data_IF_247571994348
#
_entry.id   IF_247571994348
#
_cell.length_a   1.000
_cell.length_b   1.000
_cell.length_c   1.000
_cell.angle_alpha   90.00
_cell.angle_beta   90.00
_cell.angle_gamma   90.00
#
_symmetry.space_group_name_H-M   'P 1'
#
loop_
_entity.id
_entity.type
_entity.pdbx_description
1 polymer ?
#
# COMPACT_ATOMS: atom_id res chain seq x y z
N UNK A 1 -5.11 -11.44 -22.27
CA UNK A 1 -5.33 -10.95 -20.86
C UNK A 1 -3.50 -11.49 -20.80
N UNK A 2 -3.20 -10.20 -20.17
CA UNK A 2 -1.42 -9.88 -20.07
C UNK A 2 -1.02 -10.81 -19.07
N UNK A 3 0.35 -12.00 -19.39
CA UNK A 3 0.69 -13.29 -18.85
C UNK A 3 2.32 -12.32 -18.24
N UNK A 4 2.50 -12.90 -16.76
CA UNK A 4 2.97 -11.94 -16.00
C UNK A 4 3.77 -13.62 -15.82
N UNK A 5 5.57 -12.69 -15.76
CA UNK A 5 6.87 -14.13 -15.68
C UNK A 5 7.62 -13.11 -14.68
N UNK A 6 8.21 -14.11 -13.65
CA UNK A 6 9.10 -13.69 -13.05
C UNK A 6 10.28 -14.13 -14.03
N UNK A 7 11.48 -12.62 -13.57
CA UNK A 7 12.80 -13.08 -14.69
C UNK A 7 13.24 -12.71 -13.35
N UNK A 8 14.75 -13.79 -13.22
CA UNK A 8 15.84 -14.05 -12.40
C UNK A 8 16.78 -13.96 -12.94
N UNK A 9 17.65 -12.60 -12.95
CA UNK A 9 19.06 -13.08 -13.14
C UNK A 9 20.29 -13.30 -12.74
N UNK A 10 21.40 -13.37 -13.05
CA UNK A 10 22.57 -14.29 -12.27
C UNK A 10 22.80 -13.84 -11.09
N UNK A 11 22.85 -12.68 -11.00
CA UNK A 11 22.76 -11.88 -9.39
C UNK A 11 21.64 -12.08 -8.04
N UNK A 12 20.29 -12.71 -8.52
CA UNK A 12 19.21 -13.59 -7.89
C UNK A 12 18.72 -12.03 -7.97
N UNK A 13 18.52 -11.39 -8.79
CA UNK A 13 17.23 -10.03 -8.81
C UNK A 13 16.60 -10.53 -9.86
N UNK A 14 14.78 -10.23 -9.05
CA UNK A 14 13.83 -10.59 -9.73
C UNK A 14 12.57 -9.82 -10.20
N UNK A 15 12.69 -9.45 -11.25
CA UNK A 15 11.83 -8.27 -11.67
C UNK A 15 10.82 -9.28 -11.95
N UNK A 16 9.66 -8.34 -12.57
CA UNK A 16 8.34 -8.74 -13.36
C UNK A 16 8.37 -8.14 -14.34
N UNK A 17 8.40 -8.84 -15.03
CA UNK A 17 7.91 -8.84 -16.59
C UNK A 17 6.60 -9.03 -17.48
N UNK A 18 5.84 -8.58 -18.54
CA UNK A 18 5.00 -9.05 -18.97
C UNK A 18 5.51 -9.61 -20.29
N UNK A 19 4.24 -10.48 -21.23
CA UNK A 19 4.66 -11.02 -22.29
C UNK A 19 5.10 -9.76 -23.56
N UNK A 20 4.32 -8.99 -23.24
CA UNK A 20 5.22 -7.97 -24.27
C UNK A 20 7.09 -7.18 -23.81
N UNK A 21 7.53 -7.97 -22.81
CA UNK A 21 8.43 -7.72 -21.99
C UNK A 21 8.67 -6.12 -20.99
N UNK A 22 7.66 -5.70 -21.31
CA UNK A 22 7.67 -4.63 -20.57
C UNK A 22 7.16 -5.17 -18.68
N UNK A 23 8.10 -4.13 -17.95
CA UNK A 23 8.22 -4.24 -16.20
C UNK A 23 8.00 -3.07 -15.63
N UNK A 24 7.77 -3.38 -14.43
CA UNK A 24 7.37 -2.34 -13.66
C UNK A 24 8.65 -1.12 -13.44
N UNK A 25 7.81 0.19 -14.31
CA UNK A 25 9.48 1.29 -14.02
C UNK A 25 8.82 1.96 -13.07
N UNK A 26 9.77 2.83 -12.57
CA UNK A 26 9.86 4.14 -11.66
C UNK A 26 9.16 5.54 -12.97
N UNK A 27 8.39 5.82 -11.75
CA UNK A 27 7.78 6.78 -12.10
C UNK A 27 8.05 8.41 -11.53
N UNK A 28 8.02 8.16 -10.46
CA UNK A 28 8.33 8.84 -9.24
C UNK A 28 8.68 8.40 -7.91
N UNK A 29 9.57 9.79 -7.59
CA UNK A 29 9.76 9.12 -6.06
C UNK A 29 9.05 10.78 -5.48
N UNK A 30 8.21 10.58 -4.15
CA UNK A 30 7.61 11.66 -3.70
C UNK A 30 8.34 11.96 -2.30
N UNK A 31 9.20 12.66 -1.59
CA UNK A 31 9.32 13.30 -0.52
C UNK A 31 8.02 13.52 0.30
N UNK A 32 7.71 12.36 1.47
CA UNK A 32 6.44 12.66 2.29
C UNK A 32 6.47 13.98 3.10
N UNK A 33 7.82 14.46 3.22
CA UNK A 33 7.82 16.01 3.95
C UNK A 33 6.87 17.12 3.11
N UNK A 34 7.04 16.66 1.61
CA UNK A 34 6.37 17.95 0.72
C UNK A 34 5.08 17.52 0.95
N UNK A 35 4.61 16.73 1.32
CA UNK A 35 3.15 16.32 1.23
C UNK A 35 2.29 17.69 2.00
N UNK A 36 1.33 18.05 1.44
CA UNK A 36 0.20 18.99 2.17
C UNK A 36 -0.37 18.06 3.39
N UNK A 37 0.06 18.11 4.82
CA UNK A 37 -0.86 18.12 6.04
C UNK A 37 -2.18 18.08 6.32
N UNK A 38 -3.27 17.55 6.54
CA UNK A 38 -4.30 17.19 6.73
C UNK A 38 -4.64 17.00 8.39
N UNK A 39 -4.77 18.08 9.41
CA UNK A 39 -4.47 17.46 10.87
C UNK A 39 -5.92 16.80 11.34
N UNK A 40 -7.02 16.29 10.17
CA UNK A 40 -8.04 16.16 10.38
C UNK A 40 -9.31 17.08 11.29
N UNK A 41 -10.33 16.53 11.62
CA UNK A 41 -11.51 17.22 12.26
C UNK A 41 -12.50 16.39 13.00
N UNK A 42 -13.68 17.13 13.42
CA UNK A 42 -14.73 16.35 13.87
C UNK A 42 -15.22 15.04 13.20
N UNK A 43 -15.14 15.73 12.16
CA UNK A 43 -15.57 14.13 10.95
C UNK A 43 -14.67 13.65 10.17
N UNK A 44 -13.21 14.47 9.58
CA UNK A 44 -12.45 13.65 8.93
C UNK A 44 -11.12 12.99 9.85
N UNK A 45 -10.53 12.52 9.53
CA UNK A 45 -9.56 11.73 9.75
C UNK A 45 -7.71 12.71 9.03
N UNK A 46 -7.17 12.59 10.06
CA UNK A 46 -5.76 13.20 9.43
C UNK A 46 -4.84 12.90 8.19
N UNK A 47 -4.37 12.94 7.50
CA UNK A 47 -3.84 12.75 6.33
C UNK A 47 -2.77 13.38 5.68
N UNK A 48 -1.75 13.12 4.91
CA UNK A 48 -1.09 13.59 3.89
C UNK A 48 -1.18 13.59 2.41
N UNK A 49 -1.55 14.77 1.67
CA UNK A 49 -1.44 14.45 0.06
C UNK A 49 -0.81 15.38 -0.53
N UNK A 50 -0.47 14.68 -1.89
CA UNK A 50 -0.11 15.30 -2.80
C UNK A 50 -0.84 15.32 -4.26
N UNK A 51 -1.25 16.30 -4.91
CA UNK A 51 -1.24 16.29 -6.53
C UNK A 51 0.09 15.47 -6.58
N UNK A 52 -0.51 14.96 -8.27
CA UNK A 52 0.60 14.65 -9.15
C UNK A 52 0.12 14.43 -10.79
N UNK A 53 0.81 14.80 -11.83
CA UNK A 53 0.31 14.30 -12.95
C UNK A 53 0.67 12.89 -13.78
N UNK A 54 0.75 12.15 -12.59
CA UNK A 54 1.28 10.50 -13.04
C UNK A 54 -0.42 10.39 -13.73
N UNK A 55 -0.33 10.02 -14.98
CA UNK A 55 -1.65 9.04 -15.36
C UNK A 55 -1.28 7.51 -15.06
N UNK A 56 -2.46 6.69 -15.86
CA UNK A 56 -2.06 5.31 -15.98
C UNK A 56 -2.59 4.80 -13.94
N UNK A 57 -2.60 3.65 -14.29
CA UNK A 57 -2.24 2.59 -13.43
C UNK A 57 -1.36 2.47 -12.49
N UNK A 58 -0.89 3.45 -11.50
CA UNK A 58 0.16 3.38 -10.60
C UNK A 58 0.40 2.47 -9.44
N UNK A 59 1.16 0.96 -9.49
CA UNK A 59 1.29 0.60 -7.86
C UNK A 59 2.28 1.57 -6.66
N UNK A 60 1.68 2.32 -6.00
CA UNK A 60 2.05 2.62 -5.04
C UNK A 60 2.84 2.16 -3.89
N UNK A 61 4.39 2.29 -3.29
CA UNK A 61 4.83 2.21 -2.29
C UNK A 61 5.40 2.91 -1.62
N UNK A 62 5.73 2.30 -0.48
CA UNK A 62 5.89 3.78 0.72
C UNK A 62 7.55 3.05 0.96
N UNK A 63 8.16 3.77 1.30
CA UNK A 63 9.89 3.92 1.74
C UNK A 63 10.37 3.70 2.98
N UNK A 64 11.31 3.19 3.00
CA UNK A 64 11.64 2.41 4.45
C UNK A 64 12.45 2.98 5.07
N UNK A 65 13.45 3.76 4.23
CA UNK A 65 14.77 4.44 4.72
C UNK A 65 14.78 5.37 5.56
N UNK A 66 15.64 5.29 6.73
CA UNK A 66 15.74 5.89 7.61
C UNK A 66 14.14 6.15 9.06
N UNK A 67 13.66 4.79 8.62
CA UNK A 67 12.79 4.43 9.51
C UNK A 67 13.02 3.11 10.22
N UNK A 68 14.29 2.80 10.55
CA UNK A 68 15.15 2.07 11.84
C UNK A 68 14.13 2.60 12.95
N UNK A 69 13.60 1.08 13.62
CA UNK A 69 13.30 1.12 14.76
C UNK A 69 11.65 1.84 15.09
N UNK A 70 11.66 1.97 13.69
CA UNK A 70 9.63 2.59 13.85
C UNK A 70 9.00 1.43 13.99
N UNK A 71 7.53 1.54 13.86
CA UNK A 71 6.38 0.49 13.78
C UNK A 71 5.68 1.50 13.69
N UNK A 72 4.53 1.05 12.41
CA UNK A 72 3.23 2.11 11.96
C UNK A 72 2.45 1.06 11.10
N UNK A 73 1.56 1.15 10.32
CA UNK A 73 0.56 0.94 9.81
C UNK A 73 -0.42 1.88 8.60
N UNK A 74 0.74 1.80 7.50
CA UNK A 74 0.38 3.20 6.24
C UNK A 74 -1.03 2.28 5.43
N UNK A 75 -1.79 3.32 4.84
CA UNK A 75 -2.65 3.18 3.71
C UNK A 75 -2.56 4.39 3.03
N UNK A 76 -2.42 3.81 1.67
CA UNK A 76 -1.72 4.78 0.79
C UNK A 76 -3.30 4.69 -0.12
N UNK A 77 -4.39 5.74 -0.15
CA UNK A 77 -5.28 6.06 -1.02
C UNK A 77 -5.08 6.71 -2.72
N UNK A 78 -4.71 6.55 -3.52
CA UNK A 78 -4.62 7.28 -4.93
C UNK A 78 -5.83 7.89 -5.02
N UNK A 79 -6.18 8.96 -5.61
CA UNK A 79 -7.04 9.72 -6.23
C UNK A 79 -6.60 10.59 -7.06
N UNK A 80 -7.61 10.77 -8.30
CA UNK A 80 -7.41 11.26 -9.14
C UNK A 80 -6.50 12.49 -9.33
N UNK A 81 -5.15 12.12 -9.79
CA UNK A 81 -4.58 13.44 -9.52
C UNK A 81 -3.80 13.70 -8.33
N UNK A 82 -3.99 12.89 -7.37
CA UNK A 82 -3.54 12.87 -6.00
C UNK A 82 -3.24 11.56 -5.76
N UNK A 83 -2.68 11.57 -4.35
CA UNK A 83 -2.03 10.05 -3.71
C UNK A 83 -2.33 10.76 -1.52
N UNK A 84 -3.13 10.12 -1.39
CA UNK A 84 -2.92 10.41 0.16
C UNK A 84 -2.80 9.55 0.66
N UNK A 85 -1.68 9.91 1.69
CA UNK A 85 -1.28 8.61 2.75
C UNK A 85 -1.88 8.73 4.00
N UNK A 86 -2.00 7.90 5.06
CA UNK A 86 -2.51 8.17 6.19
C UNK A 86 -1.98 6.85 6.59
N UNK A 87 -2.19 7.29 8.49
CA UNK A 87 -2.31 6.15 9.23
C UNK A 87 -2.87 5.62 9.96
N UNK A 88 -2.47 4.49 10.62
CA UNK A 88 -3.64 3.52 11.37
C UNK A 88 -3.59 3.27 12.83
N UNK A 89 -3.38 3.91 13.62
CA UNK A 89 -3.37 3.58 15.19
C UNK A 89 -4.22 1.75 15.56
N UNK A 90 -3.29 1.30 15.38
CA UNK A 90 -4.44 0.00 15.77
C UNK A 90 -4.90 -0.30 16.69
N UNK A 91 -4.61 0.92 17.58
CA UNK A 91 -5.45 0.10 19.25
C UNK A 91 -6.52 1.47 19.64
N UNK A 92 -7.08 2.01 18.40
CA UNK A 92 -7.97 3.02 18.79
C UNK A 92 -8.88 2.55 18.67
N UNK A 93 -9.95 2.63 19.89
CA UNK A 93 -11.81 2.13 20.06
C UNK A 93 -12.46 2.51 18.85
N UNK A 94 -12.38 3.04 17.79
CA UNK A 94 -12.95 3.76 16.76
C UNK A 94 -12.74 3.52 15.45
N UNK A 95 -13.44 3.01 14.60
CA UNK A 95 -12.62 2.27 13.07
C UNK A 95 -12.72 4.12 12.36
N UNK A 96 -14.01 4.86 12.27
CA UNK A 96 -14.10 6.20 11.66
C UNK A 96 -12.80 6.99 12.28
N UNK A 97 -12.41 6.98 13.52
CA UNK A 97 -11.14 7.75 13.69
C UNK A 97 -10.21 7.69 14.12
N UNK A 98 -9.61 6.23 13.58
CA UNK A 98 -8.28 5.67 13.99
C UNK A 98 -6.99 6.10 12.83
N UNK A 99 -6.91 6.88 12.19
CA UNK A 99 -6.06 7.56 12.09
C UNK A 99 -5.26 8.54 12.46
N UNK A 100 -4.07 8.45 12.26
CA UNK A 100 -3.54 9.66 13.09
C UNK A 100 -1.96 10.24 12.53
N UNK A 101 -1.75 11.28 12.59
CA UNK A 101 -0.67 11.80 12.09
C UNK A 101 0.53 11.53 13.01
N UNK A 102 1.65 11.23 11.34
CA UNK A 102 2.96 10.69 11.71
C UNK A 102 4.75 11.09 11.28
N UNK A 103 4.16 12.42 11.69
CA UNK A 103 5.43 13.42 11.51
C UNK A 103 6.94 12.48 11.38
N UNK A 104 6.97 11.91 12.67
CA UNK A 104 7.99 11.16 12.75
C UNK A 104 8.81 10.04 12.07
N UNK A 105 7.37 9.86 10.66
CA UNK A 105 7.61 9.35 9.49
C UNK A 105 7.91 10.00 8.32
N UNK A 106 6.97 10.95 8.19
CA UNK A 106 6.62 11.69 7.03
C UNK A 106 7.98 12.54 7.00
N UNK A 107 8.80 13.03 7.66
CA UNK A 107 9.71 13.69 7.61
C UNK A 107 11.17 12.86 6.78
N UNK A 108 10.95 11.71 6.90
CA UNK A 108 12.32 10.82 6.31
C UNK A 108 11.67 9.96 5.29
N UNK A 109 10.28 9.83 5.51
CA UNK A 109 10.30 8.61 4.26
C UNK A 109 9.65 9.46 2.78
N UNK A 110 9.61 8.41 1.88
CA UNK A 110 8.91 8.74 0.33
C UNK A 110 8.04 8.04 0.15
N UNK A 111 7.20 8.15 -0.95
CA UNK A 111 6.42 7.38 -1.93
C UNK A 111 6.59 7.60 -2.96
N UNK A 112 6.88 5.64 -3.33
CA UNK A 112 7.58 5.55 -4.97
C UNK A 112 6.04 5.28 -5.54
N UNK A 113 6.32 5.80 -6.87
CA UNK A 113 5.28 5.00 -8.02
C UNK A 113 5.85 4.60 -8.97
N UNK A 114 5.39 2.88 -9.34
CA UNK A 114 5.55 2.15 -10.24
C UNK A 114 4.58 2.42 -11.43
N UNK A 115 4.62 1.55 -12.48
CA UNK A 115 4.17 1.61 -13.50
C UNK A 115 4.34 0.70 -14.59
N UNK A 116 3.45 -0.30 -15.01
CA UNK A 116 3.79 -1.30 -16.31
C UNK A 116 3.23 0.01 -17.80
N UNK A 117 4.66 1.03 -18.42
CA UNK A 117 4.18 1.75 -19.50
C UNK A 117 5.12 1.16 -20.79
N UNK A 118 3.89 1.52 -21.83
CA UNK A 118 4.59 1.09 -23.00
C UNK A 118 5.39 2.17 -23.37
N UNK A 119 6.78 2.73 -22.69
CA UNK A 119 7.94 3.01 -23.40
C UNK A 119 8.39 2.81 -24.69
N UNK A 120 9.13 3.70 -25.06
CA UNK A 120 9.92 3.35 -26.41
C UNK A 120 11.22 2.76 -25.49
N UNK A 121 11.79 1.65 -26.04
CA UNK A 121 12.57 1.31 -25.64
C UNK A 121 14.08 2.40 -25.01
N UNK A 122 14.77 2.32 -24.20
CA UNK A 122 16.38 3.08 -24.36
C UNK A 122 17.23 2.35 -25.09
N UNK A 123 18.60 3.09 -24.87
CA UNK A 123 19.61 2.81 -25.48
C UNK A 123 20.11 1.52 -25.12
N UNK A 124 21.33 0.91 -25.71
CA UNK A 124 21.86 -0.43 -25.63
C UNK A 124 22.77 0.54 -23.86
N UNK A 125 22.99 -0.84 -23.13
CA UNK A 125 23.15 -0.17 -21.82
C UNK A 125 23.35 0.25 -21.17
N UNK A 126 21.69 1.00 -20.94
CA UNK A 126 21.28 2.16 -20.12
C UNK A 126 20.88 1.66 -18.29
N UNK A 127 20.71 0.29 -18.80
CA UNK A 127 20.11 -0.06 -17.48
C UNK A 127 19.22 -1.87 -17.84
N UNK A 128 18.63 -2.14 -17.36
CA UNK A 128 17.70 -3.12 -18.15
C UNK A 128 17.72 -3.58 -19.43
N UNK A 129 18.00 -5.32 -19.23
CA UNK A 129 17.96 -5.34 -20.80
C UNK A 129 17.68 -6.81 -20.96
N UNK A 130 16.23 -6.95 -21.74
CA UNK A 130 16.20 -8.83 -22.40
C UNK A 130 16.21 -8.61 -23.51
N UNK A 131 17.59 -9.96 -23.57
CA UNK A 131 17.70 -10.78 -24.19
C UNK A 131 17.41 -11.74 -25.34
N UNK A 132 16.74 -12.08 -26.61
CA UNK A 132 16.07 -13.14 -27.02
C UNK A 132 17.63 -14.26 -27.25
N UNK A 133 17.17 -15.44 -27.58
CA UNK A 133 17.46 -17.19 -27.73
C UNK A 133 19.01 -16.51 -29.19
N UNK A 134 19.13 -15.45 -29.75
CA UNK A 134 19.99 -15.19 -30.39
C UNK A 134 21.07 -14.29 -29.60
N UNK A 135 20.70 -14.04 -28.41
CA UNK A 135 21.86 -12.71 -27.70
C UNK A 135 21.38 -11.12 -28.22
N UNK A 136 20.53 -10.82 -28.83
CA UNK A 136 19.91 -9.87 -28.96
C UNK A 136 19.26 -9.03 -28.59
N UNK A 137 19.47 -7.86 -28.01
CA UNK A 137 18.54 -6.90 -27.21
C UNK A 137 16.92 -6.75 -27.72
N UNK A 138 15.85 -7.26 -27.23
CA UNK A 138 14.82 -7.48 -27.70
C UNK A 138 13.58 -5.95 -26.88
N UNK A 139 14.37 -5.45 -25.19
CA UNK A 139 13.73 -4.95 -24.99
C UNK A 139 15.33 -3.92 -23.83
N UNK A 140 15.15 -2.90 -23.67
CA UNK A 140 16.15 -2.56 -22.51
C UNK A 140 15.48 -0.71 -22.10
N UNK A 141 15.60 -0.52 -21.03
CA UNK A 141 14.82 0.35 -20.18
C UNK A 141 16.23 0.65 -19.14
N UNK A 142 16.50 2.40 -18.89
CA UNK A 142 17.26 3.23 -18.17
C UNK A 142 16.57 3.31 -16.42
N UNK A 143 15.25 3.37 -16.57
CA UNK A 143 14.46 3.84 -15.55
C UNK A 143 14.65 2.39 -14.12
N UNK A 144 14.75 3.19 -13.16
CA UNK A 144 14.54 2.56 -12.06
C UNK A 144 13.10 1.10 -12.32
N UNK A 145 13.94 0.22 -11.28
CA UNK A 145 13.17 -0.73 -11.45
C UNK A 145 12.52 -1.46 -10.61
N UNK A 146 11.52 -2.01 -10.11
CA UNK A 146 11.24 -3.00 -8.75
C UNK A 146 12.07 -4.21 -8.73
N UNK A 147 13.07 -4.66 -7.96
CA UNK A 147 13.33 -5.55 -7.42
C UNK A 147 12.34 -6.36 -6.51
N UNK A 148 11.77 -7.26 -6.77
CA UNK A 148 10.71 -7.94 -5.92
C UNK A 148 11.60 -8.79 -4.86
N UNK A 149 11.92 -8.60 -3.63
CA UNK A 149 12.17 -9.46 -2.29
C UNK A 149 11.14 -10.67 -1.79
N UNK A 150 10.12 -10.44 -1.72
CA UNK A 150 9.15 -11.08 -1.28
C UNK A 150 7.13 -10.59 -1.20
N UNK A 151 6.76 -11.18 -1.75
CA UNK A 151 5.28 -10.75 -1.45
C UNK A 151 4.45 -12.05 -0.69
N UNK A 152 3.35 -11.88 -0.19
CA UNK A 152 2.23 -12.74 0.51
C UNK A 152 0.92 -11.75 1.10
N UNK A 153 0.46 -13.29 1.95
CA UNK A 153 -0.30 -12.79 2.57
C UNK A 153 -0.47 -13.31 4.02
N UNK A 154 0.49 -13.14 4.39
CA UNK A 154 0.60 -14.26 5.78
C UNK A 154 0.13 -13.55 7.16
N UNK A 155 0.50 -14.30 8.46
CA UNK A 155 0.23 -13.76 9.71
C UNK A 155 1.64 -12.87 10.24
N UNK A 156 2.46 -12.80 9.98
CA UNK A 156 3.52 -12.13 10.08
C UNK A 156 5.03 -12.76 8.86
N UNK A 157 5.48 -11.96 8.88
CA UNK A 157 7.02 -12.21 7.92
C UNK A 157 8.17 -11.29 8.35
N UNK A 158 9.05 -11.82 8.13
CA UNK A 158 10.67 -10.70 8.05
C UNK A 158 11.18 -10.96 6.70
N UNK A 159 11.37 -9.62 6.73
CA UNK A 159 12.01 -9.79 5.22
C UNK A 159 13.37 -9.58 5.58
N UNK A 160 14.64 -10.02 4.96
CA UNK A 160 15.97 -9.09 5.02
C UNK A 160 16.28 -8.47 3.87
N UNK A 161 16.93 -7.19 3.79
CA UNK A 161 17.36 -6.14 3.01
C UNK A 161 18.72 -5.68 3.17
N UNK A 162 18.96 -5.60 1.77
CA UNK A 162 20.66 -4.64 1.73
C UNK A 162 20.20 -3.28 1.42
N UNK A 163 19.73 -2.73 0.64
CA UNK A 163 19.16 -1.26 0.06
C UNK A 163 18.57 -0.66 0.64
N UNK A 164 17.75 -0.09 0.09
CA UNK A 164 16.62 0.83 -0.04
C UNK A 164 15.00 0.56 0.03
N UNK A 165 14.53 -0.67 1.08
CA UNK A 165 13.35 -1.03 0.60
C UNK A 165 11.99 -0.30 0.75
N UNK A 166 11.35 -0.64 -0.17
CA UNK A 166 9.95 0.19 -0.32
C UNK A 166 9.08 -1.34 -0.09
N UNK A 167 8.31 -1.29 0.50
CA UNK A 167 7.01 -2.06 1.00
C UNK A 167 5.37 -1.23 0.13
N UNK A 168 4.82 -2.43 -0.25
CA UNK A 168 3.99 -2.12 -1.04
C UNK A 168 2.47 -2.68 -0.17
N UNK A 169 1.14 -1.83 0.80
CA UNK A 169 -0.04 -2.24 1.13
C UNK A 169 -1.13 -2.49 0.02
N UNK A 170 -1.34 -3.76 -0.70
CA UNK A 170 -1.87 -4.28 -2.19
C UNK A 170 -3.16 -4.27 -1.63
N UNK A 171 -3.57 -4.64 -0.48
CA UNK A 171 -5.14 -4.06 -0.24
C UNK A 171 -5.12 -4.55 1.80
N UNK A 172 -6.22 -4.95 1.87
CA UNK A 172 -7.07 -4.81 3.79
C UNK A 172 -8.08 -5.80 3.24
N UNK A 173 -8.42 -6.34 3.95
CA UNK A 173 -9.71 -7.38 4.54
C UNK A 173 -10.28 -5.96 5.30
N UNK A 174 -11.94 -6.12 5.05
CA UNK A 174 -12.69 -5.49 5.83
C UNK A 174 -14.11 -6.56 5.45
N UNK A 175 -14.79 -6.56 6.86
CA UNK A 175 -16.22 -7.01 6.97
C UNK A 175 -16.92 -6.16 8.07
N UNK A 176 -18.49 -6.17 7.74
CA UNK A 176 -18.94 -5.25 8.30
C UNK A 176 -20.03 -5.73 8.62
N UNK A 177 -21.02 -5.76 9.21
CA UNK A 177 -22.74 -5.87 9.50
C UNK A 177 -23.14 -4.94 11.02
N UNK A 178 -23.48 -3.95 10.59
CA UNK A 178 -24.16 -3.07 11.85
C UNK A 178 -25.12 -2.17 11.17
N UNK A 179 -26.39 -2.11 12.14
CA UNK A 179 -27.80 -1.35 11.49
C UNK A 179 -27.29 -0.09 12.63
N UNK A 180 -27.88 1.23 12.09
CA UNK A 180 -27.45 2.35 12.54
C UNK A 180 -28.93 3.27 12.89
N UNK A 181 -29.58 3.64 13.53
CA UNK A 181 -30.02 4.39 14.17
C UNK A 181 -30.06 5.71 14.47
N UNK A 182 -30.06 6.43 14.46
CA UNK A 182 -30.39 8.31 14.54
C UNK A 182 -30.82 8.34 16.26
N UNK A 183 -32.14 7.57 16.60
CA UNK A 183 -32.48 7.72 17.86
C UNK A 183 -31.73 6.86 18.86
N UNK A 184 -31.55 5.53 18.03
CA UNK A 184 -30.52 4.30 18.90
C UNK A 184 -29.44 3.85 19.18
N UNK A 185 -28.61 4.32 18.29
CA UNK A 185 -27.30 4.78 17.77
C UNK A 185 -26.88 3.19 16.78
N UNK A 186 -25.96 2.88 17.36
CA UNK A 186 -25.32 1.55 16.66
C UNK A 186 -25.57 0.23 17.00
N UNK A 187 -25.96 -1.16 16.28
CA UNK A 187 -25.47 -2.09 16.82
C UNK A 187 -25.11 -2.81 15.49
N UNK A 188 -24.11 -3.76 15.86
CA UNK A 188 -23.42 -5.11 15.26
C UNK A 188 -21.71 -4.73 15.24
N UNK A 189 -20.77 -4.87 14.21
CA UNK A 189 -19.77 -4.93 14.24
C UNK A 189 -19.18 -4.83 13.11
N UNK A 190 -17.78 -4.19 12.95
CA UNK A 190 -16.88 -3.88 12.01
C UNK A 190 -15.79 -4.60 12.26
N UNK A 191 -15.07 -5.14 11.15
CA UNK A 191 -14.01 -6.10 11.49
C UNK A 191 -12.87 -5.22 10.26
N UNK A 192 -11.66 -5.53 10.40
CA UNK A 192 -10.27 -4.59 9.38
C UNK A 192 -9.29 -5.44 9.91
N UNK A 193 -8.58 -6.06 8.58
CA UNK A 193 -7.27 -6.25 8.51
C UNK A 193 -5.88 -5.57 8.19
N UNK A 194 -5.05 -5.02 8.37
CA UNK A 194 -4.40 -4.58 7.49
C UNK A 194 -2.75 -4.69 7.98
N UNK A 195 -1.68 -4.58 7.01
CA UNK A 195 -0.41 -4.95 7.53
C UNK A 195 -0.16 -4.02 8.79
N UNK A 196 0.66 -4.12 9.10
CA UNK A 196 1.63 -3.06 10.53
C UNK A 196 3.03 -3.39 10.03
N UNK A 197 3.73 -2.22 9.41
CA UNK A 197 4.90 -2.58 9.36
C UNK A 197 6.26 -2.15 10.35
N UNK A 198 6.92 -2.95 10.39
CA UNK A 198 8.35 -2.69 11.66
C UNK A 198 9.41 -3.13 11.05
N UNK A 199 10.05 -1.49 11.03
CA UNK A 199 11.28 -1.29 9.72
C UNK A 199 12.41 -2.10 11.28
N UNK A 200 13.14 -2.65 10.73
CA UNK A 200 14.96 -2.95 11.29
C UNK A 200 15.65 -2.45 10.06
N UNK A 201 17.24 -2.91 11.03
CA UNK A 201 18.02 -1.69 10.50
C UNK A 201 18.44 -2.86 9.11
N UNK A 202 18.17 -3.71 8.89
CA UNK A 202 18.74 -4.31 7.53
C UNK A 202 17.38 -5.73 7.25
N UNK A 203 15.99 -5.34 7.98
CA UNK A 203 14.96 -6.06 7.71
C UNK A 203 13.75 -5.26 8.04
N UNK A 204 12.41 -5.63 7.26
CA UNK A 204 11.50 -5.69 7.21
C UNK A 204 10.72 -6.39 7.92
N UNK A 205 9.58 -6.46 9.17
CA UNK A 205 8.47 -7.41 9.38
C UNK A 205 7.30 -6.36 9.04
N UNK A 206 6.49 -7.22 8.81
CA UNK A 206 5.27 -7.56 8.25
C UNK A 206 4.34 -8.62 9.17
N UNK A 207 3.48 -7.86 9.87
CA UNK A 207 2.25 -8.34 10.74
C UNK A 207 1.15 -7.89 10.03
N UNK A 208 0.19 -9.01 10.33
CA UNK A 208 -0.75 -8.80 9.98
C UNK A 208 -2.16 -8.25 11.08
N UNK A 209 -2.36 -6.83 11.26
CA UNK A 209 -2.99 -6.71 12.77
C UNK A 209 -4.89 -6.78 12.38
N UNK A 210 -5.38 -7.32 13.08
CA UNK A 210 -6.66 -7.44 13.19
C UNK A 210 -7.27 -6.15 14.26
N UNK A 211 -8.51 -5.42 13.38
CA UNK A 211 -9.05 -4.64 14.81
C UNK A 211 -10.07 -4.76 14.18
N UNK A 212 -11.02 -5.22 15.15
CA UNK A 212 -12.46 -5.70 15.58
C UNK A 212 -13.88 -4.09 16.53
N UNK A 213 -14.45 -3.90 16.29
CA UNK A 213 -15.45 -3.08 17.02
C UNK A 213 -16.40 -3.41 16.88
N UNK A 214 -17.36 -3.75 17.96
CA UNK A 214 -18.37 -4.48 18.26
C UNK A 214 -19.51 -3.68 19.43
N UNK A 215 -20.43 -2.87 17.99
CA UNK A 215 -21.50 -1.80 18.98
C UNK A 215 -22.41 -2.49 19.80
N UNK A 216 -22.57 -2.69 21.06
CA UNK A 216 -23.60 -3.28 22.00
C UNK A 216 -24.82 -2.78 21.73
N UNK A 217 -26.18 -3.20 21.68
CA UNK A 217 -27.63 -3.04 21.51
C UNK A 217 -28.35 -3.66 21.00
N UNK A 218 -29.91 -3.09 21.40
CA UNK A 218 -31.14 -3.96 21.24
C UNK A 218 -31.09 -3.76 19.31
N UNK A 219 -31.05 -4.76 18.59
CA UNK A 219 -31.09 -4.65 17.45
C UNK A 219 -32.59 -4.49 16.70
N UNK A 220 -33.72 -5.20 18.09
CA UNK A 220 -35.18 -5.22 17.94
C UNK A 220 -35.47 -3.55 18.09
N UNK A 221 -35.17 -2.97 18.98
CA UNK A 221 -35.08 -0.83 19.36
C UNK A 221 -34.39 -0.56 18.16
N UNK A 222 -33.27 -1.00 17.48
CA UNK A 222 -32.95 0.35 16.30
C UNK A 222 -33.35 -0.33 14.99
N UNK A 223 -34.46 -1.78 14.92
CA UNK A 223 -35.43 -2.25 14.21
C UNK A 223 -36.81 -1.25 14.19
N UNK A 224 -36.90 -0.95 15.11
CA UNK A 224 -38.36 -0.25 15.33
C UNK A 224 -38.41 1.10 14.83
N UNK A 225 -36.78 1.95 14.40
CA UNK A 225 -36.71 2.80 13.99
C UNK A 225 -36.84 2.86 12.75
N UNK A 226 -38.12 4.32 11.87
CA UNK A 226 -38.54 3.58 10.42
C UNK A 226 -37.26 4.10 9.79
N UNK A 227 -36.38 5.22 10.17
CA UNK A 227 -35.17 5.28 9.62
C UNK A 227 -33.92 4.82 9.59
N UNK A 228 -33.90 3.43 10.05
CA UNK A 228 -33.00 2.88 10.15
C UNK A 228 -31.93 2.53 8.84
N UNK A 229 -31.08 2.26 8.95
CA UNK A 229 -30.07 1.80 7.87
C UNK A 229 -29.49 0.51 8.45
N UNK A 230 -29.32 -0.46 7.07
CA UNK A 230 -28.61 -2.03 7.38
C UNK A 230 -26.98 -1.42 6.65
N UNK A 231 -26.08 -1.80 7.21
CA UNK A 231 -24.58 -1.77 6.43
C UNK A 231 -23.85 -2.95 6.48
N UNK A 232 -23.67 -4.04 5.72
CA UNK A 232 -23.59 -5.22 5.52
C UNK A 232 -22.57 -4.69 4.08
N UNK A 233 -21.22 -5.86 4.26
CA UNK A 233 -20.23 -6.06 2.86
C UNK A 233 -19.07 -6.81 3.64
N UNK A 234 -18.10 -6.96 2.74
CA UNK A 234 -17.15 -7.65 3.03
C UNK A 234 -16.29 -7.24 1.51
N UNK A 235 -14.74 -6.93 1.90
CA UNK A 235 -13.80 -7.24 0.97
C UNK A 235 -12.90 -7.74 1.24
N UNK A 236 -12.03 -8.99 0.76
CA UNK A 236 -10.84 -9.63 1.27
C UNK A 236 -9.56 -9.54 0.52
N UNK A 237 -8.62 -8.37 0.11
CA UNK A 237 -7.71 -8.20 -0.50
C UNK A 237 -6.78 -7.65 0.31
N UNK A 238 -6.27 -8.53 1.51
CA UNK A 238 -5.04 -8.72 2.13
C UNK A 238 -4.03 -9.03 1.60
N UNK A 239 -3.08 -8.00 1.22
CA UNK A 239 -1.75 -8.70 0.36
C UNK A 239 -0.54 -7.59 1.10
N UNK A 240 0.35 -8.24 0.30
CA UNK A 240 1.95 -6.98 0.82
C UNK A 240 2.69 -7.34 -0.43
N UNK A 241 4.03 -6.44 -0.73
CA UNK A 241 4.60 -6.67 -1.54
C UNK A 241 5.88 -5.93 -0.86
N UNK A 242 7.17 -6.51 -0.38
CA UNK A 242 8.29 -5.72 -0.58
C UNK A 242 9.30 -5.75 -1.38
N UNK A 243 10.03 -4.88 -1.85
CA UNK A 243 11.14 -4.71 -3.01
C UNK A 243 12.04 -3.86 -2.70
N UNK A 244 13.03 -3.31 -3.24
CA UNK A 244 14.04 -2.58 -3.81
C UNK A 244 14.10 -1.92 -4.91
N UNK A 245 14.36 -0.70 -5.28
CA UNK A 245 14.52 0.02 -6.14
C UNK A 245 16.01 0.03 -6.92
N UNK A 246 16.12 -0.98 -7.97
CA UNK A 246 17.29 -1.01 -8.71
C UNK A 246 17.15 0.22 -9.86
#
# INVERSE_FOLDING_TARGET
MAKYFEAVNPNNESIVIDDTFMCLELRGVFPLSDFRRYPGDTYHNPYYEQKHNLGGDILWGFGLNGLAGKSFCPEIMPYLGSVSVYFRNPNAGNFHKDKILRDDITTSAKLYAFSLDARSPTEHMAGLEVYNDLGEVVYSSAYGHLHVLACGCENEVTISHNGSPVVFVLGKDISYDYHVSHKKGIVGAEYAMYPQITVGDNSVSIKKITKMIAYAGSINDVKKDPKYKHYRGSWLAFGWLVGEVI
#
